data_IF_410725113793
#
_entry.id   IF_410725113793
#
_cell.length_a   1.000
_cell.length_b   1.000
_cell.length_c   1.000
_cell.angle_alpha   90.00
_cell.angle_beta   90.00
_cell.angle_gamma   90.00
#
_symmetry.space_group_name_H-M   'P 1'
#
loop_
_entity.id
_entity.type
_entity.pdbx_description
1 polymer ?
#
# COMPACT_ATOMS: atom_id res chain seq x y z
N UNK A 1 15.74 14.12 1.66
CA UNK A 1 15.24 13.33 0.92
C UNK A 1 14.89 14.49 -0.24
N UNK A 2 15.09 13.65 -1.64
CA UNK A 2 14.87 14.60 -2.70
C UNK A 2 14.44 13.99 -3.74
N UNK A 3 14.02 14.59 -4.83
CA UNK A 3 12.90 13.58 -6.12
C UNK A 3 13.61 14.45 -7.49
N UNK A 4 14.18 13.78 -8.40
CA UNK A 4 14.14 14.39 -9.74
C UNK A 4 13.75 13.64 -10.50
N UNK A 5 13.38 14.22 -11.89
CA UNK A 5 13.18 13.52 -13.12
C UNK A 5 14.16 14.04 -14.26
N UNK A 6 14.08 13.06 -14.82
CA UNK A 6 15.09 13.32 -16.18
C UNK A 6 14.77 11.83 -17.24
N UNK A 7 15.26 11.91 -18.36
CA UNK A 7 15.17 11.02 -19.61
C UNK A 7 15.71 9.73 -19.44
N UNK A 8 15.85 8.70 -19.75
CA UNK A 8 16.46 7.50 -20.44
C UNK A 8 16.90 7.64 -21.64
N UNK A 9 17.86 8.12 -21.84
CA UNK A 9 18.72 8.17 -23.22
C UNK A 9 19.47 6.73 -23.91
N UNK A 10 19.68 6.42 -23.20
CA UNK A 10 19.68 4.60 -23.41
C UNK A 10 18.65 4.03 -23.74
N UNK A 11 17.23 4.31 -23.44
CA UNK A 11 16.32 3.31 -23.89
C UNK A 11 15.18 4.21 -25.16
N UNK A 12 16.16 5.05 -25.74
CA UNK A 12 15.18 5.45 -26.63
C UNK A 12 14.37 4.81 -27.39
N UNK A 13 12.63 4.91 -28.16
CA UNK A 13 11.84 4.35 -29.07
C UNK A 13 11.76 4.74 -30.35
N UNK A 14 11.72 3.60 -31.40
CA UNK A 14 12.08 3.44 -32.47
C UNK A 14 10.72 5.00 -33.19
N UNK A 15 10.08 5.61 -32.34
CA UNK A 15 9.51 7.42 -32.29
C UNK A 15 10.47 8.30 -31.95
N UNK A 16 12.02 8.27 -31.84
CA UNK A 16 12.67 8.89 -31.13
C UNK A 16 12.61 9.59 -30.06
N UNK A 17 11.57 9.22 -29.06
CA UNK A 17 11.34 9.59 -28.04
C UNK A 17 12.09 9.21 -26.34
N UNK A 18 12.13 9.29 -25.56
CA UNK A 18 13.14 8.56 -24.54
C UNK A 18 12.41 8.40 -23.34
N UNK A 19 12.00 7.75 -22.51
CA UNK A 19 11.44 7.15 -21.30
C UNK A 19 11.61 8.64 -20.04
N UNK A 20 10.91 9.40 -19.72
CA UNK A 20 10.60 10.01 -18.22
C UNK A 20 11.34 8.82 -17.66
N UNK A 21 11.63 9.07 -16.48
CA UNK A 21 12.41 8.60 -15.43
C UNK A 21 12.20 9.32 -14.10
N UNK A 22 11.39 9.25 -13.00
CA UNK A 22 11.63 9.66 -11.41
C UNK A 22 13.10 8.96 -10.51
N UNK A 23 13.62 9.32 -9.95
CA UNK A 23 14.61 8.81 -9.19
C UNK A 23 13.96 9.89 -7.97
N UNK A 24 14.35 8.95 -6.37
CA UNK A 24 13.79 9.41 -5.28
C UNK A 24 15.42 8.67 -4.24
N UNK A 25 15.59 9.66 -3.37
CA UNK A 25 16.65 9.73 -3.03
C UNK A 25 16.24 10.15 -1.06
N UNK A 26 16.97 8.76 -0.54
CA UNK A 26 16.86 9.14 1.19
C UNK A 26 17.72 8.55 1.66
N UNK A 27 18.20 9.34 2.34
CA UNK A 27 19.69 9.34 3.50
C UNK A 27 21.35 8.55 2.63
N UNK A 28 20.85 9.26 1.93
CA UNK A 28 22.09 8.45 0.79
C UNK A 28 21.69 7.67 -0.03
N UNK A 29 20.86 6.64 0.15
CA UNK A 29 20.53 5.62 -1.58
C UNK A 29 19.27 6.07 -2.11
N UNK A 30 19.01 5.85 -3.43
CA UNK A 30 18.54 6.43 -4.53
C UNK A 30 17.87 5.07 -5.11
N UNK A 31 16.29 5.02 -5.19
CA UNK A 31 15.52 4.30 -6.31
C UNK A 31 14.97 5.06 -7.57
N UNK A 32 15.17 4.16 -8.42
CA UNK A 32 14.67 5.18 -9.58
C UNK A 32 13.60 4.27 -9.74
N UNK A 33 12.25 5.07 -10.89
CA UNK A 33 10.81 4.67 -10.78
C UNK A 33 10.34 5.37 -12.33
N UNK A 34 9.66 4.44 -12.99
CA UNK A 34 9.03 4.80 -13.99
C UNK A 34 7.93 5.93 -13.79
N UNK A 35 7.84 7.13 -15.12
CA UNK A 35 6.87 8.04 -14.79
C UNK A 35 5.39 7.19 -15.64
N UNK A 36 5.72 6.37 -16.92
CA UNK A 36 5.11 5.87 -17.91
C UNK A 36 4.99 6.81 -19.04
N UNK A 37 5.70 7.83 -18.94
CA UNK A 37 5.65 9.06 -20.17
C UNK A 37 6.92 8.86 -20.78
N UNK A 38 6.69 9.39 -22.10
CA UNK A 38 8.04 9.46 -22.98
C UNK A 38 8.30 11.50 -23.60
N UNK A 39 8.98 11.36 -24.13
CA UNK A 39 9.23 13.03 -24.48
C UNK A 39 10.28 12.71 -25.46
N UNK A 40 10.20 14.24 -26.44
CA UNK A 40 11.57 14.06 -27.30
C UNK A 40 12.74 14.78 -26.38
N UNK A 41 13.90 14.31 -26.90
CA UNK A 41 15.36 14.36 -26.04
C UNK A 41 15.59 16.29 -26.10
N UNK A 42 14.93 16.90 -27.48
CA UNK A 42 15.23 18.24 -27.63
C UNK A 42 14.17 19.33 -26.62
N UNK A 43 12.89 18.51 -26.10
CA UNK A 43 11.72 19.27 -25.42
C UNK A 43 12.02 19.09 -24.41
N UNK A 44 13.42 18.01 -23.72
CA UNK A 44 13.21 18.20 -22.43
C UNK A 44 14.05 19.21 -21.58
N UNK A 45 14.13 19.83 -20.47
CA UNK A 45 14.53 20.77 -19.90
C UNK A 45 15.70 19.68 -18.72
N UNK A 46 17.18 19.30 -18.88
CA UNK A 46 17.67 18.48 -18.08
C UNK A 46 17.92 19.32 -16.56
N UNK A 47 18.11 20.12 -16.50
CA UNK A 47 18.39 21.16 -15.43
C UNK A 47 17.48 21.40 -14.33
N UNK A 48 16.14 21.70 -15.35
CA UNK A 48 14.83 21.54 -14.66
C UNK A 48 14.19 20.65 -14.02
N UNK A 49 14.09 19.65 -14.95
CA UNK A 49 13.69 18.31 -14.99
C UNK A 49 12.12 18.19 -15.26
N UNK A 50 11.68 19.28 -16.30
CA UNK A 50 10.61 19.61 -17.26
C UNK A 50 10.62 19.38 -18.40
N UNK A 51 9.67 19.46 -19.01
CA UNK A 51 9.24 19.34 -20.84
C UNK A 51 9.19 20.70 -20.61
N UNK A 52 10.26 21.46 -22.24
CA UNK A 52 9.82 22.45 -22.85
C UNK A 52 9.06 22.55 -23.98
N UNK A 53 8.14 23.80 -24.41
CA UNK A 53 7.39 23.74 -25.18
C UNK A 53 6.59 24.81 -24.96
N UNK A 54 5.55 24.78 -25.48
CA UNK A 54 4.17 25.12 -25.44
C UNK A 54 2.61 24.40 -25.81
N UNK A 55 3.42 22.98 -26.18
CA UNK A 55 2.17 22.14 -26.71
C UNK A 55 1.62 21.63 -25.51
N UNK A 56 0.01 20.71 -25.42
CA UNK A 56 -0.71 20.27 -24.57
C UNK A 56 0.19 19.77 -24.55
N UNK A 57 0.59 18.49 -24.94
CA UNK A 57 1.66 17.06 -24.37
C UNK A 57 2.38 17.92 -23.35
N UNK A 58 3.20 18.88 -23.80
CA UNK A 58 4.46 19.60 -22.73
C UNK A 58 3.55 20.04 -21.42
N UNK A 59 2.76 20.54 -21.91
CA UNK A 59 1.68 20.85 -20.20
C UNK A 59 1.35 19.52 -19.86
N UNK A 60 0.76 19.00 -20.12
CA UNK A 60 0.37 17.43 -19.31
C UNK A 60 1.34 16.65 -18.90
N UNK A 61 2.71 16.32 -19.48
CA UNK A 61 3.85 15.96 -19.27
C UNK A 61 4.44 17.15 -17.81
N UNK A 62 4.37 18.27 -18.06
CA UNK A 62 4.63 18.75 -16.67
C UNK A 62 3.59 18.67 -15.40
N UNK A 63 2.58 18.62 -15.32
CA UNK A 63 1.08 18.53 -14.55
C UNK A 63 1.51 16.94 -14.16
N UNK A 64 1.84 16.31 -15.06
CA UNK A 64 1.72 15.45 -14.22
C UNK A 64 3.43 14.83 -13.38
N UNK A 65 4.57 15.48 -13.47
CA UNK A 65 5.70 15.76 -12.88
C UNK A 65 5.36 16.36 -11.58
N UNK A 66 4.30 17.07 -11.36
CA UNK A 66 4.44 18.14 -10.71
C UNK A 66 3.42 16.93 -9.54
N UNK A 67 2.46 16.64 -9.84
CA UNK A 67 1.06 15.57 -9.06
C UNK A 67 2.29 14.79 -8.76
N UNK A 68 3.30 14.03 -9.28
CA UNK A 68 4.25 13.00 -8.63
C UNK A 68 5.47 13.38 -7.66
N UNK A 69 5.58 14.77 -7.61
CA UNK A 69 6.13 15.95 -6.60
C UNK A 69 5.38 16.03 -5.33
N UNK A 70 4.20 16.06 -5.99
CA UNK A 70 3.46 16.54 -4.45
C UNK A 70 2.85 15.04 -4.24
N UNK A 71 2.77 14.20 -4.28
CA UNK A 71 2.24 12.97 -4.14
C UNK A 71 3.51 12.12 -3.20
N UNK A 72 4.21 12.43 -3.94
CA UNK A 72 5.52 11.45 -3.34
C UNK A 72 6.06 12.48 -1.97
N UNK A 73 5.76 13.83 -2.09
CA UNK A 73 6.00 14.30 -0.29
C UNK A 73 5.28 14.55 0.40
N UNK A 74 3.64 14.15 -0.03
CA UNK A 74 2.85 13.68 0.73
C UNK A 74 3.15 12.47 1.28
N UNK A 75 3.70 11.08 0.73
CA UNK A 75 4.26 10.25 1.18
C UNK A 75 5.45 10.59 1.98
N UNK A 76 6.17 10.80 1.95
CA UNK A 76 7.25 11.33 3.11
C UNK A 76 6.70 12.01 4.30
N UNK A 77 6.16 12.70 3.82
CA UNK A 77 5.40 13.49 5.18
C UNK A 77 4.97 12.90 6.54
N UNK A 78 3.79 11.92 5.64
CA UNK A 78 2.86 10.53 6.37
C UNK A 78 3.79 9.81 6.69
N UNK A 79 4.70 9.18 6.13
CA UNK A 79 5.89 7.90 6.54
C UNK A 79 6.58 8.75 7.61
N UNK A 80 7.21 9.77 7.69
CA UNK A 80 8.00 10.42 8.99
C UNK A 80 7.10 10.74 10.39
N UNK A 81 5.60 10.98 9.76
CA UNK A 81 5.14 11.31 11.16
C UNK A 81 4.55 9.77 11.83
N UNK A 82 4.88 8.76 11.24
CA UNK A 82 4.14 7.37 11.58
C UNK A 82 5.41 6.44 12.17
N UNK A 83 6.23 6.72 11.30
CA UNK A 83 7.80 5.94 10.93
C UNK A 83 9.11 6.50 11.34
N UNK A 84 9.62 6.24 12.52
CA UNK A 84 10.80 6.92 12.49
C UNK A 84 12.12 6.33 11.52
N UNK A 85 11.77 5.39 10.47
CA UNK A 85 12.82 5.25 9.57
C UNK A 85 11.89 5.15 8.25
N UNK A 86 12.75 5.75 7.44
CA UNK A 86 11.78 5.98 5.75
C UNK A 86 13.07 5.26 5.01
N UNK A 87 12.95 4.67 3.49
CA UNK A 87 13.74 4.14 2.66
C UNK A 87 13.17 5.00 1.29
N UNK A 88 14.10 5.21 0.28
CA UNK A 88 13.72 5.51 -0.94
C UNK A 88 13.07 4.64 -1.57
N UNK A 89 12.91 3.07 -1.15
CA UNK A 89 12.50 1.97 -1.72
C UNK A 89 10.49 1.99 -1.34
N UNK A 90 10.48 2.52 0.33
CA UNK A 90 9.36 2.28 0.72
C UNK A 90 8.38 3.56 0.17
N UNK A 91 9.31 4.64 -0.58
CA UNK A 91 8.69 5.70 -0.98
C UNK A 91 8.00 5.21 -2.68
N UNK A 92 9.05 4.45 -2.93
CA UNK A 92 8.59 4.04 -4.28
C UNK A 92 7.47 3.36 -4.34
N UNK A 93 7.71 2.03 -3.41
CA UNK A 93 6.28 1.18 -3.07
C UNK A 93 5.10 1.95 -3.29
N UNK A 94 4.53 3.19 -2.23
CA UNK A 94 3.67 3.67 -2.05
C UNK A 94 3.33 4.33 -3.43
N UNK A 95 4.33 5.09 -4.11
CA UNK A 95 3.26 5.73 -5.19
C UNK A 95 2.68 4.23 -5.88
N UNK A 96 3.29 3.36 -6.46
CA UNK A 96 3.04 2.38 -6.95
C UNK A 96 1.71 1.73 -6.81
N UNK A 97 0.84 2.14 -5.54
CA UNK A 97 0.40 1.32 -4.55
C UNK A 97 0.52 0.01 -4.55
N UNK A 98 1.63 0.05 -4.24
CA UNK A 98 2.47 -1.15 -3.90
C UNK A 98 2.73 -1.14 -1.86
N UNK A 99 1.70 -1.78 -1.32
CA UNK A 99 1.61 -1.10 0.04
C UNK A 99 1.50 0.27 0.33
N UNK A 100 0.52 1.11 0.16
CA UNK A 100 -0.12 2.07 0.16
C UNK A 100 -1.53 2.03 0.48
N UNK A 101 -2.04 0.74 0.64
CA UNK A 101 -3.26 0.48 1.36
C UNK A 101 -2.73 0.44 2.69
N UNK A 102 -2.72 1.44 3.42
CA UNK A 102 -3.09 1.53 4.99
C UNK A 102 -4.28 1.17 5.58
N UNK A 103 -4.87 -0.11 4.93
CA UNK A 103 -5.67 -0.52 5.32
C UNK A 103 -5.39 -1.17 7.09
N UNK A 104 -6.06 -0.87 7.58
CA UNK A 104 -5.75 -1.24 9.45
C UNK A 104 -6.44 -2.89 9.18
N UNK A 105 -5.58 -3.56 9.95
CA UNK A 105 -6.08 -5.03 10.38
C UNK A 105 -7.74 -5.07 9.88
N UNK A 106 -8.53 -4.09 11.09
CA UNK A 106 -9.88 -4.40 11.42
C UNK A 106 -10.54 -3.68 9.84
N UNK A 107 -9.62 -2.93 9.17
CA UNK A 107 -10.65 -2.02 8.43
C UNK A 107 -10.75 -3.19 7.16
N UNK A 108 -9.27 -3.89 6.79
CA UNK A 108 -9.29 -5.17 5.61
C UNK A 108 -10.26 -6.49 5.84
N UNK A 109 -10.47 -6.20 7.31
CA UNK A 109 -11.34 -7.20 7.86
C UNK A 109 -12.67 -6.63 7.75
N UNK A 110 -12.84 -5.73 7.91
CA UNK A 110 -14.43 -5.35 7.58
C UNK A 110 -15.00 -5.33 6.02
N UNK A 111 -13.87 -5.54 5.60
CA UNK A 111 -14.09 -5.43 3.75
C UNK A 111 -14.11 -7.16 3.51
N UNK A 112 -13.68 -7.98 3.66
CA UNK A 112 -13.76 -9.19 3.92
C UNK A 112 -15.21 -9.77 4.50
N UNK A 113 -15.69 -9.08 5.46
CA UNK A 113 -16.90 -9.40 6.05
C UNK A 113 -18.15 -9.36 4.91
N UNK A 114 -17.78 -7.84 4.72
CA UNK A 114 -18.84 -6.99 3.20
C UNK A 114 -18.55 -8.20 2.11
N UNK A 115 -17.68 -8.49 2.01
CA UNK A 115 -17.35 -9.52 0.35
C UNK A 115 -18.26 -10.90 0.27
N UNK A 116 -17.85 -11.05 1.89
CA UNK A 116 -18.43 -12.46 2.44
C UNK A 116 -19.78 -12.42 2.41
N UNK A 117 -20.53 -11.70 2.93
CA UNK A 117 -21.58 -11.49 2.73
C UNK A 117 -22.78 -11.01 1.57
N UNK A 118 -22.02 -10.24 0.55
CA UNK A 118 -22.20 -10.23 -0.88
C UNK A 118 -22.44 -11.48 -1.69
N UNK A 119 -21.19 -12.53 -0.99
CA UNK A 119 -21.26 -13.91 -1.96
C UNK A 119 -21.94 -14.93 -1.17
N UNK A 120 -22.95 -14.33 -0.17
CA UNK A 120 -24.30 -15.71 0.10
C UNK A 120 -24.97 -15.56 -1.33
N UNK A 121 -24.99 -17.41 -1.11
CA UNK A 121 -26.00 -18.05 -2.33
C UNK A 121 -25.08 -17.82 -3.55
N UNK A 122 -24.08 -17.44 -3.87
CA UNK A 122 -23.56 -17.52 -5.31
C UNK A 122 -22.15 -18.21 -5.10
N UNK A 123 -20.95 -18.22 -3.94
CA UNK A 123 -19.58 -19.04 -3.38
C UNK A 123 -20.00 -19.17 -2.08
N UNK A 124 -20.51 -18.84 -1.15
CA UNK A 124 -20.84 -19.03 0.19
C UNK A 124 -21.92 -19.48 0.76
N UNK A 125 -22.59 -20.77 1.62
CA UNK A 125 -23.82 -20.83 1.72
C UNK A 125 -24.40 -20.06 2.84
N UNK A 126 -25.47 -19.46 3.47
CA UNK A 126 -25.85 -19.06 4.61
C UNK A 126 -25.62 -19.27 5.86
N UNK A 127 -25.37 -20.44 5.90
CA UNK A 127 -25.28 -20.86 7.37
C UNK A 127 -23.47 -21.02 7.61
N UNK A 128 -22.83 -20.74 6.74
CA UNK A 128 -21.19 -20.36 6.88
C UNK A 128 -20.96 -18.90 7.05
N UNK A 129 -22.11 -17.95 6.82
CA UNK A 129 -21.46 -16.36 6.62
C UNK A 129 -21.66 -15.98 8.35
N UNK A 130 -22.01 -16.51 9.03
CA UNK A 130 -22.07 -15.77 10.46
C UNK A 130 -20.54 -16.31 11.06
N UNK A 131 -20.01 -17.01 10.68
CA UNK A 131 -18.26 -17.09 11.15
C UNK A 131 -17.51 -15.61 10.97
N UNK A 132 -17.60 -15.38 9.91
CA UNK A 132 -17.18 -13.85 9.23
C UNK A 132 -17.18 -12.68 10.43
N UNK A 133 -18.46 -12.37 10.71
CA UNK A 133 -18.45 -11.10 12.04
C UNK A 133 -18.19 -11.97 12.82
N UNK A 134 -18.77 -12.66 13.43
CA UNK A 134 -18.17 -13.25 14.92
C UNK A 134 -16.59 -13.24 15.25
N UNK A 135 -15.75 -13.77 13.88
CA UNK A 135 -14.52 -13.31 14.06
C UNK A 135 -13.96 -12.16 14.18
N UNK A 136 -14.37 -11.40 13.40
CA UNK A 136 -14.56 -10.28 13.53
C UNK A 136 -14.45 -9.12 14.73
N UNK A 137 -15.40 -9.68 15.43
CA UNK A 137 -15.82 -9.04 16.90
C UNK A 137 -14.77 -9.72 17.58
N UNK A 138 -14.08 -11.30 17.53
CA UNK A 138 -13.50 -11.73 18.63
C UNK A 138 -12.00 -11.00 18.49
N UNK A 139 -11.78 -10.66 17.18
CA UNK A 139 -10.52 -9.98 16.82
C UNK A 139 -10.30 -8.64 17.32
N UNK A 140 -11.65 -8.24 17.45
CA UNK A 140 -11.71 -6.42 18.16
C UNK A 140 -11.99 -6.37 19.93
N UNK A 141 -12.32 -7.20 20.18
CA UNK A 141 -12.33 -7.56 21.63
C UNK A 141 -10.71 -8.38 22.23
N UNK A 142 -9.83 -9.15 21.60
CA UNK A 142 -8.47 -9.33 21.51
C UNK A 142 -7.74 -8.02 21.54
N UNK A 143 -7.59 -7.16 20.46
CA UNK A 143 -6.89 -5.89 20.24
C UNK A 143 -7.31 -5.08 21.43
N UNK A 144 -8.51 -4.33 22.10
CA UNK A 144 -8.38 -4.00 22.87
C UNK A 144 -8.55 -4.97 24.37
N UNK A 145 -8.30 -5.68 24.72
CA UNK A 145 -8.02 -6.25 25.73
C UNK A 145 -6.62 -6.84 26.07
N UNK A 146 -5.54 -6.82 24.72
CA UNK A 146 -3.89 -7.18 24.83
C UNK A 146 -3.54 -5.78 24.38
N UNK A 147 -3.89 -4.80 23.69
CA UNK A 147 -3.00 -4.39 22.96
C UNK A 147 -3.78 -2.57 23.75
N UNK A 148 -5.10 -2.72 24.38
CA UNK A 148 -5.64 -1.37 24.76
C UNK A 148 -5.70 -0.51 23.30
N UNK A 149 -6.09 -1.02 22.05
CA UNK A 149 -6.32 -0.20 20.87
C UNK A 149 -7.53 -1.26 20.40
N UNK A 150 -8.25 -0.13 19.49
CA UNK A 150 -9.40 -0.89 18.65
C UNK A 150 -8.84 -1.19 17.26
N UNK A 151 -7.57 -0.86 16.95
CA UNK A 151 -7.33 -1.27 15.39
C UNK A 151 -5.33 -1.34 15.20
N UNK A 152 -5.23 -1.78 14.48
CA UNK A 152 -3.65 -2.12 14.31
C UNK A 152 -3.59 -1.88 12.84
N UNK A 153 -2.45 -1.80 11.89
CA UNK A 153 -2.25 -1.12 11.02
C UNK A 153 -1.75 -2.98 10.62
N UNK A 154 -2.20 -3.58 9.67
CA UNK A 154 -2.29 -4.43 8.70
C UNK A 154 -0.84 -4.99 8.86
N UNK A 155 0.28 -3.88 8.64
CA UNK A 155 2.03 -4.57 8.37
C UNK A 155 2.39 -4.94 10.18
N UNK A 156 1.43 -4.30 10.76
CA UNK A 156 1.88 -5.35 12.49
C UNK A 156 1.38 -6.54 12.79
N UNK A 157 0.70 -7.53 11.59
CA UNK A 157 0.31 -8.39 11.87
C UNK A 157 1.39 -9.30 11.48
N UNK A 158 2.15 -10.17 12.60
CA UNK A 158 3.53 -10.98 12.71
C UNK A 158 3.11 -12.22 13.02
N UNK A 159 3.59 -13.28 12.90
CA UNK A 159 3.46 -14.70 13.49
C UNK A 159 3.47 -14.29 14.91
N UNK A 160 4.14 -13.94 15.98
CA UNK A 160 3.89 -13.48 17.01
C UNK A 160 2.46 -13.21 17.76
N UNK A 161 1.68 -12.21 16.79
CA UNK A 161 0.04 -11.42 17.14
C UNK A 161 -0.38 -12.51 16.46
N UNK A 162 -0.31 -13.58 15.25
CA UNK A 162 -1.49 -14.77 15.48
C UNK A 162 -1.19 -15.93 16.18
N UNK A 163 -0.49 -16.27 16.67
CA UNK A 163 -0.19 -16.65 17.74
C UNK A 163 -0.55 -16.79 18.90
N UNK A 164 -0.44 -15.14 19.44
CA UNK A 164 -1.13 -14.60 20.54
C UNK A 164 -2.99 -14.37 20.60
N UNK A 165 -3.16 -14.03 18.93
CA UNK A 165 -4.59 -14.28 18.93
C UNK A 165 -5.18 -15.67 18.96
N UNK A 166 -4.63 -16.33 18.67
CA UNK A 166 -4.89 -17.79 18.72
C UNK A 166 -4.96 -18.82 20.05
N UNK A 167 -4.11 -18.19 20.99
CA UNK A 167 -3.92 -18.59 22.26
C UNK A 167 -5.59 -17.66 23.13
N UNK A 168 -5.58 -16.46 22.68
CA UNK A 168 -6.51 -16.06 23.45
C UNK A 168 -7.87 -17.16 23.18
N UNK A 169 -8.19 -17.18 21.76
CA UNK A 169 -9.41 -17.75 21.46
C UNK A 169 -9.47 -18.98 22.12
N UNK A 170 -8.25 -19.92 22.18
CA UNK A 170 -8.15 -21.01 22.90
C UNK A 170 -8.49 -21.32 24.51
N UNK A 171 -7.53 -20.38 24.87
CA UNK A 171 -7.75 -20.27 26.45
C UNK A 171 -8.79 -18.92 27.31
N UNK A 172 -9.09 -18.34 27.17
CA UNK A 172 -9.68 -17.00 27.53
C UNK A 172 -11.10 -17.37 26.87
N UNK A 173 -11.42 -17.62 25.79
CA UNK A 173 -12.54 -17.85 24.93
C UNK A 173 -13.37 -19.28 24.95
N UNK A 174 -12.11 -20.51 25.62
CA UNK A 174 -12.17 -21.83 25.80
C UNK A 174 -13.10 -22.25 24.32
N UNK A 175 -12.33 -21.84 22.93
CA UNK A 175 -13.04 -22.91 21.90
C UNK A 175 -12.32 -23.61 21.61
N UNK A 176 -13.21 -24.64 20.88
CA UNK A 176 -13.24 -25.62 20.10
C UNK A 176 -11.59 -25.64 19.17
N UNK A 177 -10.67 -26.37 18.97
CA UNK A 177 -9.83 -26.25 17.64
C UNK A 177 -10.67 -25.81 16.41
N UNK A 178 -11.56 -26.37 16.29
CA UNK A 178 -12.21 -26.33 14.70
C UNK A 178 -12.71 -25.32 15.45
N UNK A 179 -13.27 -24.06 15.79
CA UNK A 179 -13.66 -23.12 16.01
C UNK A 179 -12.72 -22.17 16.27
N UNK A 180 -11.49 -22.62 16.67
CA UNK A 180 -10.15 -21.45 16.66
C UNK A 180 -9.97 -21.26 15.20
N UNK A 181 -9.69 -22.76 14.37
CA UNK A 181 -9.49 -22.90 12.75
C UNK A 181 -10.47 -21.93 12.17
N UNK A 182 -11.88 -21.58 12.51
CA UNK A 182 -12.70 -20.90 11.49
C UNK A 182 -12.44 -19.70 11.76
N UNK A 183 -12.54 -18.82 13.17
CA UNK A 183 -11.87 -17.47 13.22
C UNK A 183 -10.51 -17.06 12.87
N UNK A 184 -9.72 -18.02 12.24
CA UNK A 184 -8.15 -17.71 12.04
C UNK A 184 -8.27 -17.57 10.25
N UNK A 185 -9.36 -17.99 9.60
CA UNK A 185 -9.59 -17.97 8.25
C UNK A 185 -9.18 -16.89 7.49
N UNK A 186 -9.86 -15.48 8.17
CA UNK A 186 -9.63 -14.58 7.51
C UNK A 186 -8.10 -14.11 7.58
N UNK A 187 -7.10 -14.25 8.86
CA UNK A 187 -5.85 -13.86 8.80
C UNK A 187 -4.90 -15.18 8.29
N UNK A 188 -5.08 -15.94 7.46
CA UNK A 188 -4.81 -17.34 6.83
C UNK A 188 -4.32 -16.57 4.87
N UNK A 189 -4.89 -15.61 4.37
CA UNK A 189 -4.68 -15.71 3.30
C UNK A 189 -3.87 -14.63 3.34
N UNK A 190 -2.23 -15.34 2.35
CA UNK A 190 -1.59 -14.59 1.59
C UNK A 190 -0.60 -15.96 1.07
#
# INVERSE_FOLDING_TARGET
FSILFYINTGKKKKSGKCPIMGRISVDGESKAFSTGMDIQPNEWNAQEGFAIGKSKETFSINKQIENYKTELTKHYKAMVESKGYITAESLKNALRGIGTNRNTLMQEFAELVEEKRKSVGIKIKESTYPVYPNAYRHLKNFLSLKYNVTDIPFGQVDIAFIEAYAFYLKIDLQMTPRTVKCNLIPLRTA
#
